data_IF_748635873570
#
_entry.id   IF_748635873570
#
_cell.length_a   1.000
_cell.length_b   1.000
_cell.length_c   1.000
_cell.angle_alpha   90.00
_cell.angle_beta   90.00
_cell.angle_gamma   90.00
#
_symmetry.space_group_name_H-M   'P 1'
#
loop_
_entity.id
_entity.type
_entity.pdbx_description
1 polymer ?
#
# COMPACT_ATOMS: atom_id res chain seq x y z
N UNK A 1 15.40 9.34 19.31
CA UNK A 1 15.53 10.65 18.68
C UNK A 1 14.54 11.33 17.97
N UNK A 2 14.05 12.53 17.25
CA UNK A 2 13.19 12.89 16.80
C UNK A 2 13.04 12.08 15.73
N UNK A 3 11.77 11.90 14.81
CA UNK A 3 12.00 11.62 13.35
C UNK A 3 12.90 12.81 12.43
N UNK A 4 13.16 12.12 11.62
CA UNK A 4 13.77 13.30 10.48
C UNK A 4 13.18 13.70 9.45
N UNK A 5 12.40 15.27 9.55
CA UNK A 5 11.42 15.55 8.59
C UNK A 5 11.74 15.75 7.72
N UNK A 6 11.03 15.89 6.18
CA UNK A 6 11.48 16.53 5.07
C UNK A 6 10.43 17.41 4.24
N UNK A 7 10.55 18.16 3.43
CA UNK A 7 8.96 18.88 2.79
C UNK A 7 9.65 17.95 1.48
N UNK A 8 8.32 17.81 0.74
CA UNK A 8 8.35 17.18 -0.80
C UNK A 8 8.07 18.72 -1.84
N UNK A 9 9.15 18.89 -2.42
CA UNK A 9 9.21 20.00 -3.19
C UNK A 9 9.99 19.20 -4.87
N UNK A 10 10.07 19.67 -5.95
CA UNK A 10 10.76 19.66 -6.95
C UNK A 10 12.24 19.61 -6.86
N UNK A 11 12.78 20.08 -5.93
CA UNK A 11 13.83 20.26 -5.36
C UNK A 11 14.54 19.27 -4.99
N UNK A 12 13.55 19.02 -3.81
CA UNK A 12 13.76 18.12 -2.76
C UNK A 12 13.29 16.84 -2.74
N UNK A 13 12.77 16.24 -4.11
CA UNK A 13 11.97 15.24 -4.47
C UNK A 13 13.08 14.33 -4.83
N UNK A 14 14.35 13.93 -5.38
CA UNK A 14 15.39 12.91 -5.31
C UNK A 14 15.95 12.59 -3.88
N UNK A 15 16.46 14.02 -3.05
CA UNK A 15 16.86 13.52 -1.66
C UNK A 15 15.81 12.56 -0.79
N UNK A 16 14.65 13.44 -0.95
CA UNK A 16 13.43 12.67 -0.35
C UNK A 16 13.31 10.94 -0.81
N UNK A 17 13.55 10.67 -2.14
CA UNK A 17 13.30 9.48 -3.04
C UNK A 17 14.64 8.64 -2.03
N UNK A 18 15.66 9.26 -2.13
CA UNK A 18 16.93 8.56 -1.75
C UNK A 18 17.00 8.07 -0.11
N UNK A 19 16.66 9.53 0.69
CA UNK A 19 16.51 9.06 2.30
C UNK A 19 15.49 8.21 2.37
N UNK A 20 14.17 8.07 1.97
CA UNK A 20 13.09 7.03 2.15
C UNK A 20 13.42 5.81 1.83
N UNK A 21 14.31 5.60 0.60
CA UNK A 21 14.82 4.55 0.23
C UNK A 21 15.64 3.65 1.12
N UNK A 22 16.49 4.61 1.46
CA UNK A 22 17.50 4.25 2.56
C UNK A 22 17.11 3.75 4.11
N UNK A 23 16.14 5.04 4.57
CA UNK A 23 15.01 4.47 6.13
C UNK A 23 15.00 2.96 5.48
N UNK A 24 13.82 2.65 5.01
CA UNK A 24 13.49 1.66 4.69
C UNK A 24 14.44 -0.12 4.53
N UNK A 25 15.49 0.34 3.70
CA UNK A 25 16.50 -0.94 3.52
C UNK A 25 17.28 -0.74 5.16
N UNK A 26 17.40 0.09 6.03
CA UNK A 26 17.99 0.45 7.14
C UNK A 26 17.14 -0.40 8.46
N UNK A 27 15.47 -0.98 7.80
CA UNK A 27 14.59 -1.45 8.78
C UNK A 27 14.12 -0.38 9.41
N UNK A 28 13.71 0.67 8.87
CA UNK A 28 13.35 1.92 9.42
C UNK A 28 11.61 1.80 8.81
N UNK A 29 10.74 3.08 9.84
CA UNK A 29 9.17 3.33 9.04
C UNK A 29 9.67 4.76 8.59
N UNK A 30 8.71 4.60 7.65
CA UNK A 30 8.95 5.81 7.05
C UNK A 30 7.27 6.28 6.98
N UNK A 31 6.95 7.43 7.09
CA UNK A 31 5.74 8.47 6.84
C UNK A 31 5.53 9.00 5.38
N UNK A 32 5.05 8.57 4.51
CA UNK A 32 5.18 9.01 3.59
C UNK A 32 3.62 9.40 2.59
N UNK A 33 3.42 10.32 2.01
CA UNK A 33 2.15 10.87 1.18
C UNK A 33 1.84 9.87 0.38
N UNK A 34 0.68 8.88 0.31
CA UNK A 34 0.42 7.70 -0.50
C UNK A 34 -0.99 8.17 -1.38
N UNK A 35 -0.91 9.58 -2.24
CA UNK A 35 -1.75 9.93 -2.68
C UNK A 35 -2.95 10.38 -1.93
N UNK A 36 -4.22 9.74 -1.39
CA UNK A 36 -4.55 10.09 -0.43
C UNK A 36 -4.59 10.64 0.83
N UNK A 37 -3.84 9.69 1.43
CA UNK A 37 -3.79 9.64 2.81
C UNK A 37 -1.97 9.38 3.07
N UNK A 38 -2.04 9.78 4.05
CA UNK A 38 -0.16 9.49 4.61
C UNK A 38 -0.65 8.41 4.82
N UNK A 39 0.65 7.21 4.75
CA UNK A 39 0.86 5.79 5.41
C UNK A 39 1.88 5.72 5.63
N UNK A 40 2.06 4.52 6.84
CA UNK A 40 3.27 3.89 6.82
C UNK A 40 3.86 3.27 6.03
N UNK A 41 4.71 3.24 5.98
CA UNK A 41 5.80 1.81 5.64
C UNK A 41 6.62 1.63 5.80
N UNK A 42 7.16 0.22 5.80
CA UNK A 42 8.21 -0.29 6.01
C UNK A 42 8.36 -1.44 4.88
N UNK A 43 9.91 -2.15 4.40
CA UNK A 43 10.46 -3.14 3.72
C UNK A 43 9.72 -4.56 4.01
N UNK A 44 9.17 -4.89 3.11
CA UNK A 44 8.54 -5.99 3.36
C UNK A 44 9.48 -7.62 4.08
N UNK A 45 11.11 -7.26 3.24
CA UNK A 45 11.95 -8.03 4.19
C UNK A 45 12.76 -8.04 4.98
N UNK A 46 12.12 -6.65 6.04
CA UNK A 46 12.47 -6.39 7.22
C UNK A 46 11.62 -7.03 8.20
N UNK A 47 11.93 -7.83 8.82
CA UNK A 47 11.27 -8.64 9.84
C UNK A 47 11.37 -7.95 11.01
N UNK A 48 12.09 -6.97 11.37
CA UNK A 48 11.62 -6.37 12.62
C UNK A 48 10.61 -4.90 12.30
N UNK A 49 11.28 -4.37 10.93
CA UNK A 49 10.46 -3.44 11.00
C UNK A 49 8.47 -3.88 10.07
N UNK A 50 8.23 -4.98 9.86
CA UNK A 50 6.94 -5.73 9.67
C UNK A 50 6.41 -5.47 10.99
N UNK A 51 7.37 -6.55 12.02
CA UNK A 51 6.62 -6.39 13.38
C UNK A 51 6.57 -5.39 13.91
N UNK A 52 7.26 -4.44 13.70
CA UNK A 52 6.98 -2.73 14.36
C UNK A 52 5.62 -2.28 13.85
N UNK A 53 5.36 -2.17 12.25
CA UNK A 53 4.12 -1.76 11.75
C UNK A 53 2.73 -2.77 12.21
N UNK A 54 3.20 -4.20 12.51
CA UNK A 54 1.65 -4.62 12.90
C UNK A 54 1.41 -4.22 14.71
N UNK A 55 2.08 -4.11 15.29
CA UNK A 55 2.55 -3.64 16.58
C UNK A 55 1.43 -1.99 16.68
N UNK A 56 1.76 -1.21 15.54
CA UNK A 56 1.75 0.07 15.40
C UNK A 56 -0.05 0.23 14.85
N UNK A 57 -0.34 -1.23 14.54
CA UNK A 57 -1.75 -1.05 14.16
C UNK A 57 -2.80 -2.25 14.72
N UNK A 58 -2.32 -2.46 16.00
CA UNK A 58 -2.96 -3.48 16.79
C UNK A 58 -3.26 -4.43 15.86
N UNK A 59 -2.80 -4.99 14.83
CA UNK A 59 -3.10 -5.74 13.94
C UNK A 59 -3.17 -7.02 14.28
N UNK A 60 -4.23 -7.64 14.15
CA UNK A 60 -4.27 -9.84 14.18
C UNK A 60 -3.50 -9.62 12.61
N UNK A 61 -2.41 -10.56 12.90
CA UNK A 61 -1.49 -11.67 12.29
C UNK A 61 -2.03 -12.22 10.49
N UNK A 62 -3.30 -11.95 10.66
CA UNK A 62 -4.45 -12.85 9.72
C UNK A 62 -4.81 -11.77 8.65
N UNK A 63 -4.22 -10.89 8.81
CA UNK A 63 -4.62 -9.52 8.35
C UNK A 63 -3.33 -8.85 7.26
N UNK A 64 -3.30 -8.90 5.97
CA UNK A 64 -1.53 -8.46 5.51
C UNK A 64 -1.90 -7.36 5.23
N UNK A 65 -0.92 -6.88 4.40
CA UNK A 65 -0.21 -5.47 4.50
C UNK A 65 -0.87 -5.24 3.28
N UNK A 66 -1.07 -3.52 2.84
CA UNK A 66 -0.77 -4.05 1.24
C UNK A 66 0.82 -3.72 0.90
N UNK A 67 1.15 -4.68 -0.54
CA UNK A 67 2.37 -4.17 -1.33
C UNK A 67 2.22 -3.63 -2.00
N UNK A 68 3.33 -2.45 -2.47
CA UNK A 68 3.49 -1.49 -3.33
C UNK A 68 4.49 -2.06 -4.27
N UNK A 69 3.79 -2.03 -5.66
CA UNK A 69 4.47 -2.14 -6.69
C UNK A 69 4.77 -1.19 -7.27
N UNK A 70 6.48 -0.95 -7.90
CA UNK A 70 7.10 0.24 -8.63
C UNK A 70 6.79 0.52 -10.38
N UNK A 71 5.87 -0.68 -10.46
CA UNK A 71 5.47 -1.35 -12.09
C UNK A 71 4.47 -1.88 -12.04
N UNK A 72 3.25 -2.09 -13.02
CA UNK A 72 2.22 -2.33 -12.72
C UNK A 72 2.72 -4.17 -13.51
N UNK A 73 3.86 -4.38 -14.28
CA UNK A 73 3.72 -5.60 -14.59
C UNK A 73 4.55 -6.66 -13.22
N UNK A 74 5.37 -6.11 -12.68
CA UNK A 74 5.68 -6.48 -11.17
C UNK A 74 4.41 -7.25 -10.35
N UNK A 75 3.25 -7.50 -10.81
CA UNK A 75 2.58 -8.18 -10.17
C UNK A 75 2.28 -9.22 -10.41
N UNK A 76 2.86 -10.25 -11.38
CA UNK A 76 2.76 -11.51 -11.96
C UNK A 76 3.62 -12.15 -10.47
N UNK A 77 4.91 -11.50 -9.76
CA UNK A 77 5.17 -11.74 -9.15
C UNK A 77 5.11 -12.56 -8.24
N UNK A 78 3.70 -11.48 -7.63
CA UNK A 78 3.54 -11.60 -5.91
C UNK A 78 2.08 -12.57 -6.47
N UNK A 79 1.24 -12.71 -7.19
CA UNK A 79 -0.18 -12.71 -7.29
C UNK A 79 -0.29 -13.54 -8.07
N UNK A 80 -1.25 -14.28 -8.11
CA UNK A 80 -2.48 -15.26 -9.30
C UNK A 80 -3.05 -14.14 -10.06
N UNK A 81 -2.63 -13.65 -11.07
CA UNK A 81 -4.09 -12.52 -11.70
C UNK A 81 -4.81 -13.09 -12.86
N UNK A 82 -6.20 -13.27 -12.55
CA UNK A 82 -7.10 -13.56 -13.18
C UNK A 82 -7.22 -12.51 -14.30
N UNK A 83 -7.80 -12.90 -15.93
CA UNK A 83 -8.03 -11.47 -16.56
C UNK A 83 -8.51 -10.07 -16.36
N UNK A 84 -9.47 -10.51 -15.19
CA UNK A 84 -10.39 -8.89 -14.70
C UNK A 84 -9.47 -8.75 -13.83
N UNK A 85 -8.46 -9.19 -13.68
CA UNK A 85 -7.37 -8.13 -12.76
C UNK A 85 -6.83 -7.54 -13.28
N UNK A 86 -6.06 -7.92 -14.03
CA UNK A 86 -5.08 -7.53 -15.61
C UNK A 86 -6.03 -6.30 -16.24
N UNK A 87 -7.10 -6.64 -16.43
CA UNK A 87 -7.92 -5.31 -16.87
C UNK A 87 -8.09 -4.20 -15.88
N UNK A 88 -8.14 -3.89 -14.86
CA UNK A 88 -8.91 -3.72 -13.81
C UNK A 88 -7.17 -2.49 -13.16
N UNK A 89 -6.44 -3.62 -13.65
CA UNK A 89 -4.95 -3.30 -13.68
C UNK A 89 -4.65 -2.12 -15.02
N UNK A 90 -4.86 -2.32 -15.62
CA UNK A 90 -4.66 -1.78 -17.12
C UNK A 90 -5.22 -0.27 -17.32
N UNK A 91 -6.46 -0.52 -16.68
CA UNK A 91 -7.24 0.45 -16.44
C UNK A 91 -6.85 1.83 -15.45
N UNK A 92 -6.47 1.64 -14.40
CA UNK A 92 -6.65 1.67 -12.88
C UNK A 92 -5.10 2.05 -12.56
N UNK A 93 -4.13 1.71 -12.99
CA UNK A 93 -2.98 1.39 -12.72
C UNK A 93 -1.59 2.17 -13.83
N UNK A 94 -0.63 3.19 -13.11
CA UNK A 94 -0.62 3.39 -11.89
C UNK A 94 -1.51 4.36 -11.71
N UNK A 95 -2.52 4.04 -9.83
CA UNK A 95 -3.21 4.54 -9.59
C UNK A 95 -3.61 4.57 -8.41
N UNK A 96 -4.83 5.12 -7.50
CA UNK A 96 -5.33 4.77 -6.36
C UNK A 96 -6.25 3.35 -6.64
N UNK A 97 -6.30 2.59 -6.99
CA UNK A 97 -6.90 1.15 -6.89
C UNK A 97 -5.72 -0.07 -6.31
N UNK A 98 -6.37 -0.75 -4.97
CA UNK A 98 -5.62 -1.82 -4.36
C UNK A 98 -6.73 -3.37 -5.08
N UNK A 99 -5.87 -4.43 -5.47
CA UNK A 99 -6.32 -5.30 -5.77
C UNK A 99 -6.03 -6.38 -4.77
N UNK A 100 -6.76 -7.31 -4.31
CA UNK A 100 -6.75 -8.27 -3.49
C UNK A 100 -7.02 -9.68 -4.42
N UNK A 101 -5.78 -10.02 -3.85
CA UNK A 101 -5.54 -11.24 -5.24
C UNK A 101 -5.44 -12.90 -4.48
N UNK A 102 -5.42 -13.73 -5.28
CA UNK A 102 -4.64 -15.24 -4.09
C UNK A 102 -3.22 -15.09 -4.36
N UNK A 103 -2.23 -14.59 -3.32
CA UNK A 103 -0.64 -15.09 -3.75
C UNK A 103 -0.38 -16.38 -3.99
N UNK A 104 1.09 -15.79 -4.54
CA UNK A 104 1.64 -16.97 -5.03
C UNK A 104 2.64 -17.37 -4.00
N UNK A 105 2.80 -18.78 -4.31
CA UNK A 105 3.35 -19.31 -3.12
C UNK A 105 4.64 -18.91 -2.36
N UNK A 106 5.28 -18.08 -3.07
CA UNK A 106 6.52 -17.27 -2.83
C UNK A 106 6.26 -15.88 -2.82
N UNK A 107 5.29 -15.59 -2.53
CA UNK A 107 5.08 -14.25 -1.69
C UNK A 107 5.29 -13.93 -0.66
N UNK A 108 5.68 -12.64 0.00
CA UNK A 108 5.99 -12.36 1.54
C UNK A 108 5.36 -12.34 2.12
N UNK A 109 5.05 -13.26 3.49
CA UNK A 109 4.26 -13.89 4.76
C UNK A 109 3.40 -12.53 5.21
N UNK A 110 4.78 -11.19 5.25
CA UNK A 110 3.93 -10.03 5.41
C UNK A 110 2.99 -9.50 4.95
N UNK A 111 2.50 -10.08 3.48
CA UNK A 111 1.32 -9.74 3.02
C UNK A 111 0.15 -10.64 2.88
N UNK A 112 0.35 -11.71 3.19
CA UNK A 112 -0.74 -12.70 3.15
C UNK A 112 -1.59 -12.37 4.41
N UNK A 113 -2.54 -12.26 3.71
CA UNK A 113 -4.04 -12.89 4.50
C UNK A 113 -4.16 -13.98 4.78
N UNK A 114 -5.24 -14.45 5.87
CA UNK A 114 -5.32 -16.33 6.31
C UNK A 114 -6.06 -16.66 5.17
N UNK A 115 -6.89 -15.88 4.74
CA UNK A 115 -7.51 -16.99 3.52
C UNK A 115 -6.80 -16.81 1.91
N UNK A 116 -5.38 -16.83 2.09
CA UNK A 116 -4.35 -16.80 1.26
C UNK A 116 -4.37 -16.01 0.09
N UNK A 117 -5.27 -14.40 0.75
CA UNK A 117 -4.84 -13.81 -0.74
C UNK A 117 -3.97 -12.40 -0.22
N UNK A 118 -3.34 -11.54 -1.27
CA UNK A 118 -2.63 -10.77 -0.75
C UNK A 118 -3.40 -9.37 -1.35
N UNK A 119 -2.98 -7.95 -0.78
CA UNK A 119 -3.69 -7.11 -1.68
C UNK A 119 -2.22 -6.01 -2.14
N UNK A 120 -2.38 -5.84 -3.49
CA UNK A 120 -1.30 -5.07 -4.31
C UNK A 120 -1.51 -4.15 -4.81
N UNK A 121 -0.84 -2.84 -5.06
CA UNK A 121 -0.98 -1.64 -5.64
C UNK A 121 0.34 -1.36 -6.28
N UNK A 122 0.09 -0.59 -7.63
CA UNK A 122 1.48 0.48 -8.43
C UNK A 122 0.27 1.66 -8.04
N UNK A 123 1.21 2.63 -6.98
CA UNK A 123 0.37 4.32 -6.63
C UNK A 123 0.84 4.72 -7.70
N UNK A 124 -0.12 5.88 -7.90
CA UNK A 124 -0.05 7.07 -8.61
C UNK A 124 0.85 7.95 -8.88
N UNK A 125 1.10 7.98 -7.73
CA UNK A 125 2.61 8.66 -7.19
C UNK A 125 3.53 8.69 -7.69
N UNK A 126 4.52 9.54 -8.64
CA UNK A 126 5.64 9.13 -8.91
C UNK A 126 6.70 9.14 -7.96
N UNK A 127 6.74 9.94 -6.75
CA UNK A 127 7.63 10.03 -5.92
C UNK A 127 7.50 8.91 -4.69
N UNK A 128 5.90 7.79 -4.45
CA UNK A 128 5.78 6.75 -4.03
C UNK A 128 6.71 5.66 -4.97
N UNK A 129 6.47 5.79 -6.18
CA UNK A 129 6.88 4.46 -6.93
C UNK A 129 8.15 4.61 -7.08
N UNK A 130 8.99 5.63 -7.29
CA UNK A 130 10.81 5.64 -7.59
C UNK A 130 11.19 5.56 -6.10
N UNK A 131 10.44 6.04 -4.38
CA UNK A 131 10.80 5.19 -3.41
C UNK A 131 10.90 3.41 -3.15
N UNK A 132 9.73 2.84 -3.95
CA UNK A 132 9.91 1.82 -4.49
C UNK A 132 10.77 0.91 -4.59
N UNK A 133 10.98 1.64 -6.07
CA UNK A 133 11.74 0.98 -7.04
C UNK A 133 13.47 0.94 -6.85
N UNK A 134 13.62 2.55 -5.66
CA UNK A 134 15.18 2.85 -4.88
C UNK A 134 15.16 1.66 -3.86
N UNK A 135 13.99 0.92 -3.02
CA UNK A 135 14.58 0.20 -2.40
C UNK A 135 14.80 -1.20 -2.93
N UNK A 136 14.60 -1.56 -4.10
CA UNK A 136 14.92 -2.89 -4.64
C UNK A 136 14.15 -3.94 -3.96
N UNK A 137 13.21 -3.96 -3.57
CA UNK A 137 12.03 -4.67 -2.79
C UNK A 137 10.65 -4.38 -2.54
N UNK A 138 10.02 -4.76 -2.26
CA UNK A 138 8.57 -5.06 -2.18
C UNK A 138 8.33 -4.27 -0.90
N UNK A 139 7.56 -2.95 -0.55
CA UNK A 139 7.45 -2.04 0.54
C UNK A 139 5.88 -2.03 1.11
N UNK A 140 5.68 -2.82 2.18
CA UNK A 140 4.10 -3.07 2.96
C UNK A 140 3.72 -1.43 2.92
N UNK A 141 2.36 -1.31 3.36
CA UNK A 141 1.92 0.06 2.96
C UNK A 141 0.39 -0.18 4.09
N UNK A 142 0.37 1.06 5.00
CA UNK A 142 -0.76 0.71 5.63
C UNK A 142 -1.45 2.37 6.05
N UNK A 143 -2.33 2.75 5.82
CA UNK A 143 -2.73 4.26 6.75
C UNK A 143 -2.30 4.37 7.74
N UNK A 144 -1.90 5.92 8.04
CA UNK A 144 -1.68 6.11 9.25
C UNK A 144 -2.32 7.01 9.95
N UNK A 145 -3.03 5.95 10.71
CA UNK A 145 -3.88 6.35 12.05
C UNK A 145 -4.50 5.50 12.91
N UNK A 146 -4.81 5.37 13.93
CA UNK A 146 -5.53 4.75 15.21
C UNK A 146 -6.22 3.60 14.29
N UNK A 147 -6.26 2.31 14.92
CA UNK A 147 -7.40 1.36 14.58
C UNK A 147 -8.51 2.47 14.92
N UNK A 148 -9.51 1.86 13.57
CA UNK A 148 -11.02 2.92 13.72
C UNK A 148 -11.24 4.54 13.55
N UNK A 149 -10.19 5.16 13.57
CA UNK A 149 -10.22 6.27 13.11
C UNK A 149 -9.37 6.88 11.58
N UNK A 150 -9.98 8.14 11.42
CA UNK A 150 -9.53 8.65 9.60
C UNK A 150 -8.63 8.31 9.45
N UNK A 151 -8.19 8.22 8.46
CA UNK A 151 -6.31 8.52 7.82
C UNK A 151 -6.02 9.38 8.04
N UNK A 152 -4.41 10.11 8.20
CA UNK A 152 -3.78 11.02 8.11
C UNK A 152 -3.73 11.84 7.13
N UNK A 153 -4.31 12.73 6.75
CA UNK A 153 -4.65 14.26 5.81
C UNK A 153 -3.09 14.81 5.55
N UNK A 154 -2.55 14.95 6.68
CA UNK A 154 -1.33 15.75 7.17
C UNK A 154 -0.16 14.68 8.09
N UNK A 155 1.09 15.46 7.72
CA UNK A 155 2.16 14.88 8.05
C UNK A 155 2.09 14.75 10.08
N UNK A 156 1.52 16.60 10.05
CA UNK A 156 1.93 16.74 11.66
C UNK A 156 1.01 16.14 12.31
N UNK A 157 -0.43 15.57 11.59
CA UNK A 157 -1.37 14.71 12.85
C UNK A 157 -0.93 13.63 12.94
N UNK A 158 0.24 13.10 12.49
CA UNK A 158 0.98 11.60 13.62
C UNK A 158 2.06 12.12 14.09
N UNK A 159 1.58 11.01 15.04
CA UNK A 159 2.72 11.33 16.28
C UNK A 159 4.05 11.06 15.88
N UNK A 160 5.42 11.73 16.47
CA UNK A 160 6.40 11.81 15.85
C UNK A 160 7.38 10.60 16.14
N UNK A 161 7.06 9.49 17.52
CA UNK A 161 7.50 8.92 17.76
C UNK A 161 7.39 7.46 17.26
N UNK A 162 6.14 7.20 16.01
CA UNK A 162 5.62 6.26 15.71
C UNK A 162 6.89 6.19 14.20
N UNK A 163 7.16 6.66 13.58
CA UNK A 163 7.80 6.59 12.16
C UNK A 163 9.73 6.94 12.42
N UNK A 164 10.93 6.84 11.96
CA UNK A 164 11.86 6.93 12.03
C UNK A 164 11.96 8.44 10.50
N UNK A 165 11.51 8.35 9.54
CA UNK A 165 11.16 9.55 8.36
C UNK A 165 10.01 9.56 8.53
N UNK A 166 9.50 11.17 8.01
CA UNK A 166 8.58 11.49 7.94
C UNK A 166 8.84 12.23 6.24
N UNK A 167 7.87 12.79 4.94
CA UNK A 167 8.00 13.33 3.89
C UNK A 167 7.10 14.15 4.12
N UNK A 168 6.91 15.51 4.73
CA UNK A 168 5.90 16.47 3.98
C UNK A 168 5.56 16.50 2.45
N UNK A 169 4.44 15.34 1.95
CA UNK A 169 3.53 16.16 0.93
C UNK A 169 2.48 17.36 0.74
N UNK A 170 2.58 17.57 2.20
CA UNK A 170 1.12 18.72 2.12
C UNK A 170 0.01 18.14 2.78
N UNK A 171 -1.26 19.29 2.36
CA UNK A 171 -2.54 18.58 2.39
C UNK A 171 -2.79 17.43 1.39
N UNK A 172 -3.50 16.20 2.03
CA UNK A 172 -3.96 15.34 1.06
C UNK A 172 -5.78 14.99 1.41
N UNK A 173 -5.80 14.47 -0.02
CA UNK A 173 -7.50 14.41 -0.37
C UNK A 173 -8.49 14.04 1.12
N UNK A 174 -8.03 12.97 1.70
CA UNK A 174 -8.32 12.43 2.68
C UNK A 174 -9.34 11.02 2.13
N UNK A 175 -8.73 10.61 0.70
CA UNK A 175 -9.61 9.61 0.10
C UNK A 175 -9.01 8.66 -0.10
N UNK A 176 -8.91 7.57 0.56
CA UNK A 176 -7.88 6.25 0.42
C UNK A 176 -8.36 5.55 -0.87
N UNK A 177 -7.80 4.73 -1.55
CA UNK A 177 -7.66 3.80 -2.57
C UNK A 177 -8.69 2.74 -2.38
N UNK A 178 -9.71 2.98 -3.32
CA UNK A 178 -10.18 1.62 -4.07
C UNK A 178 -9.73 0.23 -3.44
N UNK A 179 -10.38 -0.65 -2.95
CA UNK A 179 -10.33 -2.24 -2.36
C UNK A 179 -10.67 -2.99 -3.45
N UNK A 180 -10.89 -3.52 -3.92
CA UNK A 180 -11.28 -4.78 -4.88
C UNK A 180 -10.72 -5.93 -4.88
N UNK A 181 -11.92 -7.13 -4.51
CA UNK A 181 -11.30 -8.19 -4.42
C UNK A 181 -11.56 -8.92 -5.83
N UNK A 182 -10.39 -9.51 -6.55
CA UNK A 182 -10.85 -10.46 -7.38
C UNK A 182 -10.39 -12.13 -6.93
N UNK A 183 -11.11 -12.51 -7.14
CA UNK A 183 -10.58 -13.97 -6.90
C UNK A 183 -11.42 -15.52 -7.47
N UNK A 184 -11.20 -16.28 -8.17
CA UNK A 184 -11.74 -17.24 -8.89
C UNK A 184 -13.11 -16.85 -9.84
N UNK A 185 -12.48 -15.36 -10.41
CA UNK A 185 -13.01 -14.49 -11.69
C UNK A 185 -14.46 -13.73 -10.97
N UNK A 186 -14.79 -14.02 -9.65
CA UNK A 186 -15.40 -13.14 -8.61
C UNK A 186 -14.75 -11.62 -8.84
N UNK A 187 -15.86 -10.26 -8.71
CA UNK A 187 -15.45 -8.96 -8.03
C UNK A 187 -16.12 -8.77 -7.35
N UNK A 188 -15.33 -8.59 -6.00
CA UNK A 188 -16.22 -7.77 -4.51
C UNK A 188 -15.31 -6.32 -4.41
N UNK A 189 -16.13 -5.26 -4.18
CA UNK A 189 -15.81 -4.16 -3.80
C UNK A 189 -15.58 -4.37 -2.45
N UNK A 190 -14.53 -4.64 -1.41
CA UNK A 190 -14.02 -4.17 -0.40
C UNK A 190 -14.15 -3.05 0.51
N UNK A 191 -13.66 -1.92 -0.14
CA UNK A 191 -13.91 -0.38 0.27
C UNK A 191 -13.84 0.82 -0.83
N UNK A 192 -15.25 0.72 -0.93
CA UNK A 192 -15.13 2.14 -1.85
C UNK A 192 -14.05 3.36 -1.62
N UNK A 193 -13.33 3.90 -2.59
CA UNK A 193 -12.25 4.46 -2.38
C UNK A 193 -12.45 6.17 -3.79
N UNK A 194 -11.16 6.21 -4.26
CA UNK A 194 -10.96 7.30 -5.05
C UNK A 194 -11.59 6.72 -6.80
N UNK A 195 -11.61 5.14 -6.60
CA UNK A 195 -11.65 4.70 -8.11
C UNK A 195 -13.09 4.42 -7.81
N UNK A 196 -14.02 4.43 -9.17
CA UNK A 196 -15.29 4.31 -9.29
C UNK A 196 -15.03 2.64 -9.91
N UNK A 197 -15.46 1.79 -8.97
CA UNK A 197 -15.31 0.13 -10.65
C UNK A 197 -16.53 0.06 -10.65
N UNK A 198 -17.11 -0.10 -11.46
CA UNK A 198 -18.57 -0.79 -12.07
C UNK A 198 -18.65 -2.02 -11.32
N UNK A 199 -19.99 -2.46 -10.56
CA UNK A 199 -20.41 -3.26 -10.40
C UNK A 199 -20.53 -4.56 -11.85
N UNK A 200 -19.69 -5.61 -11.82
CA UNK A 200 -20.66 -6.54 -13.26
C UNK A 200 -22.34 -6.65 -12.94
N UNK A 201 -22.78 -6.71 -13.95
CA UNK A 201 -24.07 -7.49 -13.88
C UNK A 201 -23.82 -8.55 -13.40
N UNK A 202 -24.80 -8.43 -12.47
CA UNK A 202 -25.34 -9.85 -11.49
C UNK A 202 -25.82 -10.45 -12.31
N UNK A 203 -25.01 -11.20 -13.48
CA UNK A 203 -25.79 -12.47 -14.15
C UNK A 203 -25.77 -13.59 -13.15
N UNK A 204 -27.01 -13.93 -12.45
CA UNK A 204 -27.22 -15.15 -11.92
C UNK A 204 -26.68 -16.22 -11.42
N UNK A 205 -25.54 -16.39 -11.16
CA UNK A 205 -24.47 -17.31 -11.18
C UNK A 205 -24.42 -17.12 -9.25
N UNK A 206 -25.27 -18.12 -8.53
CA UNK A 206 -24.53 -18.15 -7.13
C UNK A 206 -22.95 -18.23 -6.56
N UNK A 207 -23.49 -17.07 -5.46
CA UNK A 207 -21.99 -16.65 -4.64
C UNK A 207 -21.54 -18.47 -4.10
N UNK A 208 -20.27 -18.62 -4.28
CA UNK A 208 -20.39 -20.02 -3.25
C UNK A 208 -20.06 -20.20 -2.25
N UNK A 209 -20.56 -21.04 -1.16
CA UNK A 209 -20.39 -20.19 0.32
C UNK A 209 -19.22 -20.05 0.56
#
# INVERSE_FOLDING_TARGET
MPPVRLRLTRETERAAVERAAATLRGGGIALLPAEGVYGFHALASSEPAVERLRAMKARAPERGFIGLLARAEDLDAYAEAPRLALELASAHWPGPLTLVLAARPDAPNALRASDGTIALRCPGSEFLRAVVAATGGLVLSTSANEPGSPPAVRLDAVAADSYDLGIDGGDLSGIPSTLVRVVSGYLEILRAGAVRIAEPPLDGGAVPP
#
